data_IF_701899552338
#
_entry.id   IF_701899552338
#
_cell.length_a   1.000
_cell.length_b   1.000
_cell.length_c   1.000
_cell.angle_alpha   90.00
_cell.angle_beta   90.00
_cell.angle_gamma   90.00
#
_symmetry.space_group_name_H-M   'P 1'
#
loop_
_entity.id
_entity.type
_entity.pdbx_description
1 polymer ?
#
# COMPACT_ATOMS: atom_id res chain seq x y z
N UNK A 1 -6.76 37.96 34.45
CA UNK A 1 -6.75 36.17 34.03
C UNK A 1 -7.02 36.21 32.98
N UNK A 2 -6.63 35.76 31.63
CA UNK A 2 -7.58 34.84 30.70
C UNK A 2 -6.52 33.91 30.21
N UNK A 3 -6.85 32.43 31.11
CA UNK A 3 -6.58 31.38 29.81
C UNK A 3 -7.21 31.08 29.37
N UNK A 4 -6.46 31.22 27.78
CA UNK A 4 -6.76 30.51 26.77
C UNK A 4 -6.38 29.04 26.66
N UNK A 5 -8.10 28.55 26.69
CA UNK A 5 -8.40 27.14 26.79
C UNK A 5 -8.06 26.69 25.29
N UNK A 6 -6.68 25.77 25.25
CA UNK A 6 -6.25 25.45 23.96
C UNK A 6 -7.55 24.36 23.50
N UNK A 7 -8.31 24.21 22.76
CA UNK A 7 -9.23 23.49 22.55
C UNK A 7 -8.43 22.42 21.58
N UNK A 8 -8.23 21.48 22.22
CA UNK A 8 -6.97 20.27 21.31
C UNK A 8 -8.06 19.65 20.90
N UNK A 9 -7.97 19.37 19.99
CA UNK A 9 -8.97 18.58 19.11
C UNK A 9 -8.39 17.35 18.92
N UNK A 10 -8.94 16.11 19.36
CA UNK A 10 -8.77 14.72 19.70
C UNK A 10 -9.28 14.41 17.98
N UNK A 11 -8.33 14.42 17.21
CA UNK A 11 -9.47 13.99 15.31
C UNK A 11 -9.06 12.06 15.71
N UNK A 12 -10.19 11.81 16.03
CA UNK A 12 -10.79 10.12 16.10
C UNK A 12 -9.79 9.97 14.67
N UNK A 13 -9.08 9.62 14.71
CA UNK A 13 -8.75 8.37 13.57
C UNK A 13 -9.65 7.46 13.05
N UNK A 14 -9.94 7.82 11.98
CA UNK A 14 -10.51 7.07 11.15
C UNK A 14 -10.17 5.85 11.02
N UNK A 15 -11.04 4.64 11.60
CA UNK A 15 -9.91 3.13 10.98
C UNK A 15 -9.90 3.22 9.38
N UNK A 16 -8.26 2.90 9.08
CA UNK A 16 -8.02 3.09 8.01
C UNK A 16 -7.98 1.42 7.50
N UNK A 17 -8.17 1.45 6.27
CA UNK A 17 -8.52 -0.28 5.83
C UNK A 17 -7.40 -1.17 5.59
N UNK A 18 -6.10 -0.81 5.43
CA UNK A 18 -4.56 -1.09 5.85
C UNK A 18 -3.90 -0.43 6.71
N UNK A 19 -2.63 -1.18 7.03
CA UNK A 19 -1.87 -0.04 7.80
C UNK A 19 -0.91 0.76 6.96
N UNK A 20 -0.11 1.77 6.98
CA UNK A 20 0.56 2.46 6.39
C UNK A 20 1.48 2.01 5.66
N UNK A 21 2.41 0.86 6.10
CA UNK A 21 3.31 0.27 5.14
C UNK A 21 2.40 -0.84 4.09
N UNK A 22 1.13 -1.33 4.30
CA UNK A 22 0.84 -2.26 3.50
C UNK A 22 0.36 -1.03 2.19
N UNK A 23 0.02 0.33 2.39
CA UNK A 23 -0.31 1.12 1.48
C UNK A 23 0.97 1.57 0.51
N UNK A 24 2.09 1.48 1.42
CA UNK A 24 3.11 1.77 0.47
C UNK A 24 3.75 0.72 -0.32
N UNK A 25 3.40 -0.70 0.15
CA UNK A 25 3.47 -1.64 -0.22
C UNK A 25 2.85 -2.20 -1.67
N UNK A 26 1.28 -1.62 -1.40
CA UNK A 26 0.63 -1.66 -2.64
C UNK A 26 1.04 -0.58 -3.86
N UNK A 27 1.10 0.82 -3.66
CA UNK A 27 1.95 1.44 -4.35
C UNK A 27 2.81 0.98 -5.03
N UNK A 28 4.32 0.53 -4.66
CA UNK A 28 5.47 -0.48 -4.74
C UNK A 28 5.23 -1.14 -6.12
N UNK A 29 4.22 -2.48 -5.46
CA UNK A 29 3.86 -2.80 -6.92
C UNK A 29 2.98 -2.64 -7.83
N UNK A 30 2.58 -1.86 -7.66
CA UNK A 30 1.64 -0.94 -8.92
C UNK A 30 3.02 -0.11 -9.37
N UNK A 31 3.74 0.22 -8.84
CA UNK A 31 4.74 0.63 -9.94
C UNK A 31 5.30 -0.62 -10.35
N UNK A 32 5.67 -1.22 -9.76
CA UNK A 32 7.02 -2.22 -10.40
C UNK A 32 5.76 -2.65 -11.60
N UNK A 33 4.71 -2.90 -11.90
CA UNK A 33 3.65 -3.31 -12.79
C UNK A 33 3.93 -2.25 -13.90
N UNK A 34 4.04 -1.02 -13.43
CA UNK A 34 3.49 0.19 -14.90
C UNK A 34 5.41 -0.06 -15.02
N UNK A 35 6.35 0.24 -14.75
CA UNK A 35 7.64 -0.36 -15.01
C UNK A 35 8.28 -1.75 -16.09
N UNK A 36 7.46 -2.77 -15.33
CA UNK A 36 7.41 -4.07 -16.43
C UNK A 36 7.54 -3.62 -18.11
N UNK A 37 5.85 -3.00 -17.86
CA UNK A 37 4.91 -2.93 -19.07
C UNK A 37 5.75 -1.04 -19.91
N UNK A 38 6.23 -0.57 -19.27
CA UNK A 38 7.51 0.67 -19.69
C UNK A 38 8.46 0.12 -20.35
N UNK A 39 9.29 -1.03 -19.82
CA UNK A 39 10.36 -1.53 -20.27
C UNK A 39 10.33 -2.01 -21.41
N UNK A 40 9.12 -2.68 -21.87
CA UNK A 40 8.22 -3.46 -22.86
C UNK A 40 8.42 -2.51 -23.86
N UNK A 41 7.62 -1.19 -23.35
CA UNK A 41 7.70 -0.09 -24.84
C UNK A 41 8.90 0.51 -25.07
N UNK A 42 10.05 0.78 -24.27
CA UNK A 42 11.39 1.67 -24.58
C UNK A 42 12.16 0.44 -24.80
N UNK A 43 11.85 -0.96 -25.30
CA UNK A 43 13.37 -1.67 -25.99
C UNK A 43 12.69 -1.32 -27.61
N UNK A 44 11.04 -0.80 -27.98
CA UNK A 44 10.58 -1.29 -29.13
C UNK A 44 11.32 -2.45 -30.28
N UNK A 45 12.04 -3.53 -29.77
CA UNK A 45 12.32 -4.88 -30.17
C UNK A 45 11.10 -5.73 -29.25
N UNK A 46 10.21 -6.14 -29.54
CA UNK A 46 9.59 -7.61 -28.82
C UNK A 46 10.13 -8.46 -28.73
N UNK A 47 11.19 -8.75 -29.56
CA UNK A 47 12.37 -9.72 -29.18
C UNK A 47 13.65 -9.49 -28.65
N UNK A 48 13.44 -8.43 -27.63
CA UNK A 48 14.84 -8.32 -26.92
C UNK A 48 14.84 -8.85 -25.48
N UNK A 49 15.97 -9.86 -25.32
CA UNK A 49 15.84 -10.13 -23.93
C UNK A 49 14.93 -9.58 -22.92
N UNK A 50 15.32 -8.66 -22.90
CA UNK A 50 14.94 -7.94 -21.47
C UNK A 50 13.11 -7.86 -21.53
N UNK A 51 12.45 -7.31 -23.15
CA UNK A 51 11.05 -7.47 -22.94
C UNK A 51 10.61 -9.03 -22.83
N UNK A 52 11.42 -10.03 -23.19
CA UNK A 52 10.31 -11.85 -22.82
C UNK A 52 10.95 -12.27 -22.23
N UNK A 53 12.12 -11.75 -21.05
CA UNK A 53 12.10 -12.41 -19.64
C UNK A 53 12.08 -11.70 -18.17
N UNK A 54 12.53 -10.45 -18.66
CA UNK A 54 12.36 -9.69 -17.51
C UNK A 54 10.81 -9.04 -16.97
N UNK A 55 10.61 -8.57 -18.45
CA UNK A 55 9.85 -7.91 -18.20
C UNK A 55 8.56 -8.72 -17.39
N UNK A 56 8.10 -9.70 -18.16
CA UNK A 56 7.03 -11.33 -17.16
C UNK A 56 7.28 -11.02 -15.78
N UNK A 57 8.87 -11.22 -15.31
CA UNK A 57 9.36 -11.43 -13.94
C UNK A 57 9.05 -10.37 -13.53
N UNK A 58 9.46 -9.42 -13.65
CA UNK A 58 9.29 -8.01 -12.64
C UNK A 58 7.42 -7.76 -12.80
N UNK A 59 6.79 -7.84 -13.96
CA UNK A 59 5.31 -7.44 -13.56
C UNK A 59 4.28 -8.78 -12.66
N UNK A 60 5.15 -9.87 -12.45
CA UNK A 60 4.92 -11.23 -11.94
C UNK A 60 5.15 -10.91 -10.35
N UNK A 61 6.15 -9.89 -10.06
CA UNK A 61 6.84 -9.87 -8.58
C UNK A 61 6.17 -8.93 -8.29
N UNK A 62 5.45 -7.78 -9.31
CA UNK A 62 4.73 -6.11 -9.29
C UNK A 62 3.47 -6.94 -8.34
N UNK A 63 2.40 -8.40 -8.90
CA UNK A 63 1.44 -8.94 -8.96
C UNK A 63 1.02 -9.44 -7.59
N UNK A 64 2.48 -10.06 -7.36
CA UNK A 64 2.70 -10.53 -6.06
C UNK A 64 2.93 -9.29 -4.65
N UNK A 65 3.80 -8.84 -5.16
CA UNK A 65 3.47 -7.57 -4.34
C UNK A 65 2.36 -6.96 -3.55
N UNK A 66 1.42 -6.87 -4.85
CA UNK A 66 0.09 -6.31 -4.92
C UNK A 66 -0.69 -7.15 -3.80
N UNK A 67 -0.76 -8.01 -4.31
CA UNK A 67 -1.36 -9.73 -3.90
C UNK A 67 -1.14 -9.67 -2.03
N UNK A 68 0.00 -10.01 -1.95
CA UNK A 68 0.86 -9.58 -0.29
C UNK A 68 0.10 -8.55 0.69
N UNK A 69 0.39 -6.99 -0.32
CA UNK A 69 -0.23 -5.78 0.39
C UNK A 69 -1.74 -5.93 0.91
N UNK A 70 -2.74 -6.53 0.26
CA UNK A 70 -3.64 -6.41 0.22
C UNK A 70 -3.82 -7.68 1.53
N UNK A 71 -3.37 -8.64 1.41
CA UNK A 71 -3.89 -10.32 2.21
C UNK A 71 -3.09 -10.31 3.73
N UNK A 72 -1.98 -8.91 3.72
CA UNK A 72 -1.49 -8.67 4.95
C UNK A 72 -2.20 -8.27 5.62
N UNK A 73 -3.75 -7.96 6.13
CA UNK A 73 -4.90 -7.19 6.88
C UNK A 73 -3.70 -7.26 8.59
N UNK A 74 -3.48 -5.96 8.51
CA UNK A 74 -3.12 -6.25 10.05
C UNK A 74 -4.60 -5.70 10.51
N UNK A 75 -4.85 -7.08 11.65
CA UNK A 75 -5.99 -6.92 12.22
C UNK A 75 -5.56 -6.07 13.85
N UNK A 76 -5.25 -4.62 13.67
CA UNK A 76 -5.54 -3.96 15.26
C UNK A 76 -6.77 -3.13 14.73
N UNK A 77 -7.95 -4.34 15.31
CA UNK A 77 -9.09 -4.07 15.63
C UNK A 77 -9.78 -4.50 16.91
N UNK A 78 -8.80 -4.35 17.71
CA UNK A 78 -9.07 -4.80 19.03
C UNK A 78 -8.00 -3.75 20.01
N UNK A 79 -9.09 -2.53 20.26
CA UNK A 79 -8.86 -2.00 21.71
C UNK A 79 -10.07 -1.09 21.64
N UNK A 80 -10.85 -1.18 21.29
CA UNK A 80 -11.88 0.09 21.36
C UNK A 80 -13.16 -0.44 21.36
N UNK A 81 -13.24 -1.63 22.12
CA UNK A 81 -14.45 -2.01 22.88
C UNK A 81 -14.70 -0.65 24.38
N UNK A 82 -16.14 -0.17 23.93
CA UNK A 82 -16.05 0.71 25.00
C UNK A 82 -16.46 -0.45 26.27
N UNK A 83 -16.01 -1.19 27.20
CA UNK A 83 -15.89 -1.02 28.95
C UNK A 83 -16.98 -0.25 28.97
N UNK A 84 -18.27 -1.34 29.24
CA UNK A 84 -19.53 -0.74 29.90
C UNK A 84 -18.97 -1.41 31.24
N UNK A 85 -18.76 -0.74 32.11
CA UNK A 85 -18.63 -0.76 33.50
C UNK A 85 -20.43 -0.99 33.98
N UNK A 86 -20.51 -2.15 34.29
CA UNK A 86 -21.98 -2.03 35.55
C UNK A 86 -21.74 -2.57 36.31
#
# INVERSE_FOLDING_TARGET
>A
MSAKQRRNKNKKKKPMLFTPLNYKLLGLGVLLVVIGFTAMRLENEVYGIISLYFSPIIILSGYVVVIYSILKRDHKLEDSSPKTSS
#
